data_IF_835880803311
#
_entry.id   IF_835880803311
#
_cell.length_a   1.000
_cell.length_b   1.000
_cell.length_c   1.000
_cell.angle_alpha   90.00
_cell.angle_beta   90.00
_cell.angle_gamma   90.00
#
_symmetry.space_group_name_H-M   'P 1'
#
loop_
_entity.id
_entity.type
_entity.pdbx_description
1 polymer ?
#
# COMPACT_ATOMS: atom_id res chain seq x y z
N UNK A 1 28.76 0.83 -1.42
CA UNK A 1 27.96 1.62 -0.59
C UNK A 1 26.48 1.09 -1.20
N UNK A 2 26.30 -0.06 -1.83
CA UNK A 2 25.29 -0.70 -2.32
C UNK A 2 24.60 -2.01 -1.16
N UNK A 3 25.80 -2.31 -0.91
CA UNK A 3 25.69 -3.57 0.06
C UNK A 3 25.06 -3.36 1.46
N UNK A 4 25.22 -1.78 2.08
CA UNK A 4 24.50 -1.57 3.04
C UNK A 4 22.71 -1.55 3.41
N UNK A 5 22.43 -0.66 2.24
CA UNK A 5 20.66 -0.14 2.22
C UNK A 5 20.48 -1.70 1.37
N UNK A 6 21.38 -2.71 0.83
CA UNK A 6 20.47 -3.96 0.80
C UNK A 6 20.20 -4.42 2.04
N UNK A 7 21.34 -4.62 2.91
CA UNK A 7 21.71 -5.73 4.14
C UNK A 7 20.06 -4.94 5.22
N UNK A 8 20.16 -3.39 5.32
CA UNK A 8 19.42 -2.66 6.00
C UNK A 8 17.70 -2.64 5.67
N UNK A 9 17.29 -3.27 4.57
CA UNK A 9 16.09 -3.14 3.68
C UNK A 9 15.55 -4.36 3.84
N UNK A 10 16.27 -5.77 3.99
CA UNK A 10 15.88 -7.11 4.00
C UNK A 10 15.95 -7.70 5.05
N UNK A 11 16.43 -6.99 6.14
CA UNK A 11 15.89 -7.23 7.46
C UNK A 11 14.65 -6.63 8.04
N UNK A 12 13.78 -5.69 7.47
CA UNK A 12 12.39 -5.22 7.43
C UNK A 12 11.42 -6.04 7.07
N UNK A 13 12.24 -6.52 5.15
CA UNK A 13 11.03 -7.28 4.13
C UNK A 13 10.96 -8.60 4.67
N UNK A 14 11.70 -9.17 5.93
CA UNK A 14 11.76 -10.82 6.73
C UNK A 14 10.22 -10.78 6.74
N UNK A 15 9.87 -9.85 7.82
CA UNK A 15 8.74 -10.07 8.60
C UNK A 15 7.35 -9.19 8.09
N UNK A 16 7.36 -8.54 6.92
CA UNK A 16 6.55 -7.70 5.99
C UNK A 16 5.30 -8.72 5.98
N UNK A 17 5.49 -10.02 5.21
CA UNK A 17 4.32 -10.76 5.45
C UNK A 17 3.61 -11.49 6.48
N UNK A 18 4.14 -11.04 8.33
CA UNK A 18 3.86 -11.47 9.44
C UNK A 18 2.61 -9.65 9.55
N UNK A 19 3.16 -8.53 8.95
CA UNK A 19 2.28 -7.40 9.39
C UNK A 19 1.55 -7.02 7.97
N UNK A 20 1.27 -7.43 6.97
CA UNK A 20 0.59 -7.19 5.79
C UNK A 20 -0.80 -8.14 6.54
N UNK A 21 -2.20 -7.62 6.32
CA UNK A 21 -3.25 -7.97 7.20
C UNK A 21 -4.26 -7.76 5.80
N UNK A 22 -3.83 -6.71 4.97
CA UNK A 22 -5.02 -5.98 3.89
C UNK A 22 -4.54 -7.50 2.83
N UNK A 23 -6.04 -7.68 2.36
CA UNK A 23 -6.59 -8.78 1.79
C UNK A 23 -6.41 -7.94 0.12
N UNK A 24 -6.13 -9.16 -1.02
CA UNK A 24 -6.21 -8.84 -2.12
C UNK A 24 -7.50 -9.47 -2.60
N UNK A 25 -8.57 -8.90 -2.92
CA UNK A 25 -9.66 -9.53 -3.50
C UNK A 25 -10.01 -9.29 -4.79
N UNK A 26 -9.53 -9.83 -6.13
CA UNK A 26 -9.65 -9.33 -7.39
C UNK A 26 -10.62 -8.94 -8.05
N UNK A 27 -11.89 -9.86 -7.11
CA UNK A 27 -13.33 -9.59 -8.18
C UNK A 27 -13.67 -8.57 -7.00
N UNK A 28 -14.13 -7.70 -7.22
CA UNK A 28 -15.22 -6.43 -6.64
C UNK A 28 -16.70 -6.89 -5.35
N UNK A 29 -15.59 -6.74 -4.62
CA UNK A 29 -16.70 -7.06 -3.04
C UNK A 29 -17.72 -5.49 -3.17
N UNK A 30 -18.75 -5.40 -3.52
CA UNK A 30 -19.33 -3.97 -3.55
C UNK A 30 -19.61 -4.37 -1.78
N UNK A 31 -19.08 -3.63 -0.98
CA UNK A 31 -19.58 -3.21 0.55
C UNK A 31 -18.14 -2.82 1.33
N UNK A 32 -18.37 -1.40 1.20
CA UNK A 32 -17.10 -0.97 1.60
C UNK A 32 -17.17 1.02 1.65
N UNK A 33 -16.64 1.89 1.99
CA UNK A 33 -16.21 3.00 2.02
C UNK A 33 -14.92 2.70 1.43
N UNK A 34 -14.94 3.45 0.15
CA UNK A 34 -13.83 3.44 -1.09
C UNK A 34 -12.74 4.52 -1.38
N UNK A 35 -11.67 3.79 -0.84
CA UNK A 35 -10.38 5.23 -0.79
C UNK A 35 -9.59 4.91 -2.15
N UNK A 36 -8.69 5.74 -2.26
CA UNK A 36 -7.77 5.45 -2.88
C UNK A 36 -6.76 4.17 -3.33
N UNK A 37 -6.60 3.75 -2.68
CA UNK A 37 -5.61 2.60 -2.66
C UNK A 37 -6.40 1.08 -1.77
N UNK A 38 -7.15 1.52 -1.37
CA UNK A 38 -8.16 -0.09 -0.90
C UNK A 38 -9.52 0.56 -0.70
N UNK A 39 -10.14 -0.71 -0.08
CA UNK A 39 -11.75 -0.52 0.76
C UNK A 39 -11.49 -0.63 2.16
N UNK A 40 -12.59 -0.53 3.07
CA UNK A 40 -12.58 -0.91 4.28
C UNK A 40 -14.17 -1.68 4.60
N UNK A 41 -13.91 -2.50 4.86
CA UNK A 41 -15.12 -3.10 5.29
C UNK A 41 -16.04 -2.83 6.56
N UNK A 42 -15.49 -1.98 7.43
CA UNK A 42 -16.06 -1.60 8.57
C UNK A 42 -15.13 -0.61 9.09
N UNK A 43 -15.17 1.13 8.84
CA UNK A 43 -14.37 1.66 9.48
C UNK A 43 -14.72 1.96 10.85
N UNK A 44 -16.51 2.09 11.46
CA UNK A 44 -16.81 2.07 12.38
C UNK A 44 -16.13 1.51 13.74
N UNK A 45 -15.25 0.40 13.44
CA UNK A 45 -14.98 -0.43 14.38
C UNK A 45 -13.87 -1.10 13.90
N UNK A 46 -12.69 -0.54 14.48
CA UNK A 46 -11.24 -0.71 14.01
C UNK A 46 -10.98 -2.15 14.87
N UNK A 47 -10.08 -3.02 13.96
CA UNK A 47 -10.09 -4.28 14.70
C UNK A 47 -9.04 -4.18 15.97
N UNK A 48 -8.57 -3.08 16.66
CA UNK A 48 -7.35 -3.05 17.55
C UNK A 48 -8.64 -2.36 18.36
N UNK A 49 -9.07 -1.34 17.89
CA UNK A 49 -9.67 -0.43 19.55
C UNK A 49 -11.20 -0.50 19.68
N UNK A 50 -11.42 -1.00 18.47
CA UNK A 50 -13.06 -0.77 18.27
C UNK A 50 -13.42 0.68 18.55
N UNK A 51 -12.95 1.38 18.19
CA UNK A 51 -13.67 3.16 17.56
C UNK A 51 -13.28 2.90 16.06
N UNK A 52 -14.27 4.00 15.85
CA UNK A 52 -14.41 5.10 14.72
C UNK A 52 -12.74 5.12 13.93
N UNK A 53 -12.26 4.23 12.69
CA UNK A 53 -11.02 4.48 11.77
C UNK A 53 -10.87 5.54 11.90
N UNK A 54 -9.46 6.65 12.19
CA UNK A 54 -8.50 7.81 11.83
C UNK A 54 -7.66 7.82 11.38
N UNK A 55 -7.11 6.64 11.16
CA UNK A 55 -5.72 6.00 10.99
C UNK A 55 -5.17 6.78 9.81
N UNK A 56 -3.73 6.54 9.38
CA UNK A 56 -2.93 7.01 8.23
C UNK A 56 -3.47 5.94 7.16
N UNK A 57 -3.46 6.29 6.04
CA UNK A 57 -4.08 5.29 4.74
C UNK A 57 -2.63 4.18 4.94
N UNK A 58 -1.71 4.88 4.95
CA UNK A 58 -0.58 3.67 5.26
C UNK A 58 -0.54 2.27 6.05
N UNK A 59 -1.38 2.90 7.05
CA UNK A 59 -1.73 1.76 8.60
C UNK A 59 -2.95 0.85 7.53
N UNK A 60 -3.58 1.23 6.59
CA UNK A 60 -4.26 0.31 5.86
C UNK A 60 -3.98 -1.34 5.29
N UNK A 61 -2.67 -1.37 4.82
CA UNK A 61 -1.68 -2.43 4.85
C UNK A 61 -1.80 -3.16 5.90
N UNK A 62 -2.03 -2.85 7.56
CA UNK A 62 -1.88 -3.69 8.26
C UNK A 62 -3.08 -4.02 8.83
N UNK A 63 -4.39 -3.61 8.13
CA UNK A 63 -5.54 -4.05 8.91
C UNK A 63 -5.87 -4.84 8.16
N UNK A 64 -7.30 -5.31 9.21
CA UNK A 64 -7.40 -6.95 8.63
C UNK A 64 -8.89 -6.40 8.34
N UNK A 65 -9.44 -5.01 8.46
CA UNK A 65 -10.93 -4.44 7.52
C UNK A 65 -10.57 -4.21 6.02
N UNK A 66 -8.92 -3.87 6.07
CA UNK A 66 -8.55 -3.44 4.40
C UNK A 66 -8.85 -4.56 3.87
N UNK A 67 -8.98 -3.97 2.53
CA UNK A 67 -8.78 -4.83 1.02
C UNK A 67 -8.98 -4.08 0.21
N UNK A 68 -7.84 -4.57 -0.87
CA UNK A 68 -7.62 -3.96 -2.13
C UNK A 68 -8.30 -5.09 -3.51
N UNK A 69 -8.79 -4.28 -4.43
CA UNK A 69 -9.21 -5.21 -5.48
C UNK A 69 -8.43 -4.36 -6.63
N UNK A 70 -8.87 -5.45 -7.81
CA UNK A 70 -7.92 -5.21 -9.39
C UNK A 70 -8.14 -3.64 -9.37
N UNK A 71 -9.01 -2.66 -9.38
CA UNK A 71 -9.57 -1.29 -9.65
C UNK A 71 -8.56 -0.64 -8.73
N UNK A 72 -8.09 -0.67 -7.56
CA UNK A 72 -6.66 -0.07 -6.70
C UNK A 72 -5.52 -0.74 -7.25
N UNK A 73 -5.36 -1.65 -7.83
CA UNK A 73 -4.03 -1.99 -8.89
C UNK A 73 -3.39 -1.11 -9.19
N UNK A 74 -3.50 -0.30 -9.91
CA UNK A 74 -2.96 0.80 -10.46
C UNK A 74 -2.62 1.75 -9.67
N UNK A 75 -2.91 2.41 -8.81
CA UNK A 75 -2.54 3.10 -7.64
C UNK A 75 -1.88 2.52 -6.42
N UNK A 76 -2.27 1.31 -6.23
CA UNK A 76 -1.07 0.57 -5.24
C UNK A 76 0.55 0.39 -6.20
N UNK A 77 0.65 0.20 -7.42
CA UNK A 77 1.69 0.47 -8.25
C UNK A 77 2.36 1.70 -8.04
N UNK A 78 1.42 2.64 -7.98
CA UNK A 78 1.95 3.71 -8.24
C UNK A 78 2.45 4.81 -7.03
N UNK A 79 1.77 3.89 -5.74
CA UNK A 79 2.18 4.08 -4.27
C UNK A 79 4.05 3.62 -4.00
N UNK A 80 3.92 2.42 -4.73
CA UNK A 80 5.45 2.29 -4.59
C UNK A 80 6.36 3.03 -5.42
N UNK A 81 5.90 3.37 -6.58
CA UNK A 81 6.56 3.90 -7.43
C UNK A 81 7.04 5.69 -6.54
N UNK A 82 6.35 5.79 -5.99
CA UNK A 82 6.58 6.92 -4.94
C UNK A 82 7.22 6.78 -3.97
N UNK A 83 7.18 5.77 -3.01
CA UNK A 83 7.49 5.37 -2.00
C UNK A 83 9.17 5.00 -2.15
N UNK A 84 9.54 4.52 -3.57
CA UNK A 84 10.62 4.17 -4.03
C UNK A 84 11.50 5.38 -3.72
N UNK A 85 11.05 6.25 -4.82
CA UNK A 85 11.51 7.57 -5.31
C UNK A 85 11.60 8.18 -3.70
N UNK A 86 10.94 8.17 -2.68
CA UNK A 86 10.86 8.78 -1.52
C UNK A 86 12.52 8.17 -1.09
N UNK A 87 12.20 6.59 -0.72
CA UNK A 87 13.10 6.39 -0.41
C UNK A 87 14.61 6.07 -0.61
N UNK A 88 14.87 6.65 -1.87
CA UNK A 88 15.67 7.34 -2.66
C UNK A 88 16.98 8.16 -2.53
N UNK A 89 16.17 8.95 -1.76
CA UNK A 89 16.66 10.38 -1.81
C UNK A 89 17.28 10.48 -0.38
N UNK A 90 16.92 8.93 0.70
CA UNK A 90 17.84 8.80 1.93
C UNK A 90 17.84 10.31 2.88
N UNK A 91 16.38 10.99 2.34
CA UNK A 91 16.10 12.19 3.07
C UNK A 91 14.99 11.98 4.26
N UNK A 92 14.72 12.76 5.42
CA UNK A 92 14.23 12.79 6.76
C UNK A 92 12.65 12.07 6.64
N UNK A 93 12.24 12.48 5.49
CA UNK A 93 10.50 11.81 5.16
C UNK A 93 10.90 10.44 4.70
N UNK A 94 11.86 9.53 4.60
CA UNK A 94 12.09 8.32 5.01
C UNK A 94 12.21 7.18 6.71
N UNK A 95 10.86 7.40 7.03
CA UNK A 95 11.07 6.52 8.04
C UNK A 95 10.37 5.49 8.39
N UNK A 96 10.96 4.59 9.42
CA UNK A 96 10.31 3.25 10.04
C UNK A 96 9.44 2.86 9.37
N UNK A 97 8.32 3.67 9.61
CA UNK A 97 6.68 3.66 9.38
C UNK A 97 6.46 3.52 7.59
N UNK A 98 6.98 4.40 6.94
CA UNK A 98 7.09 4.38 5.84
C UNK A 98 7.65 3.06 4.81
N UNK A 99 8.87 2.54 5.35
CA UNK A 99 9.78 1.61 5.29
C UNK A 99 9.18 0.79 5.69
N UNK A 100 8.17 0.14 6.94
CA UNK A 100 7.38 -0.95 7.07
C UNK A 100 5.86 -0.95 6.16
N UNK A 101 5.33 0.28 5.66
CA UNK A 101 4.17 0.25 4.50
C UNK A 101 4.79 -0.16 3.45
N UNK A 102 5.99 -0.11 2.78
CA UNK A 102 6.03 -0.28 1.81
C UNK A 102 6.87 -1.52 1.01
N UNK A 103 7.54 -2.08 2.15
CA UNK A 103 7.37 -3.56 2.61
C UNK A 103 6.55 -4.39 2.60
N UNK A 104 5.05 -4.07 3.42
CA UNK A 104 3.69 -4.51 3.27
C UNK A 104 3.17 -4.70 2.13
N UNK A 105 3.24 -3.13 1.25
CA UNK A 105 2.87 -3.27 -0.08
C UNK A 105 3.73 -4.11 -1.18
N UNK A 106 4.91 -4.33 -1.26
CA UNK A 106 5.27 -4.67 -1.87
C UNK A 106 5.17 -6.63 -1.83
N UNK A 107 4.85 -6.93 -0.44
CA UNK A 107 4.08 -8.19 -0.42
C UNK A 107 2.82 -8.67 -0.64
N UNK A 108 1.96 -7.61 -0.79
CA UNK A 108 0.70 -7.36 -1.82
C UNK A 108 0.51 -7.72 -2.82
N UNK A 109 1.31 -6.86 -3.64
CA UNK A 109 1.46 -6.58 -5.26
C UNK A 109 2.13 -7.79 -5.82
N UNK A 110 3.24 -8.07 -4.73
CA UNK A 110 4.13 -9.20 -5.74
C UNK A 110 3.85 -10.01 -5.75
N UNK A 111 2.45 -10.81 -4.59
CA UNK A 111 1.77 -12.07 -5.00
C UNK A 111 1.47 -12.47 -5.98
N UNK A 112 1.98 -13.33 -6.55
CA UNK A 112 2.03 -13.53 -7.70
C UNK A 112 0.58 -14.76 -8.09
N UNK A 113 -0.16 -15.59 -6.68
CA UNK A 113 -0.92 -16.20 -6.78
C UNK A 113 -2.19 -15.63 -6.94
N UNK A 114 -2.35 -14.13 -6.31
CA UNK A 114 -3.39 -13.44 -6.69
C UNK A 114 -2.99 -12.37 -7.46
N UNK A 115 -1.75 -11.88 -7.95
CA UNK A 115 -1.79 -11.20 -9.27
C UNK A 115 -0.83 -11.17 -10.19
N UNK A 116 -1.42 -11.94 -11.17
CA UNK A 116 -0.59 -12.50 -12.34
C UNK A 116 0.45 -11.31 -13.00
N UNK A 117 0.88 -12.12 -13.02
CA UNK A 117 2.22 -11.04 -13.99
C UNK A 117 1.24 -10.17 -14.98
N UNK A 118 0.60 -10.51 -15.96
CA UNK A 118 -0.05 -9.94 -16.92
C UNK A 118 -0.70 -9.06 -16.17
N UNK A 119 -1.87 -9.34 -15.30
CA UNK A 119 -2.69 -8.35 -14.40
C UNK A 119 -2.09 -6.72 -14.21
N UNK A 120 -0.60 -7.44 -13.28
CA UNK A 120 0.19 -6.55 -13.19
C UNK A 120 0.37 -5.13 -14.15
N UNK A 121 0.93 -5.96 -15.31
CA UNK A 121 1.62 -4.85 -16.03
C UNK A 121 0.98 -3.97 -16.76
N UNK A 122 -0.39 -5.17 -17.04
CA UNK A 122 -1.40 -4.18 -17.04
C UNK A 122 -2.20 -3.17 -16.30
N UNK A 123 -2.17 -3.32 -15.41
CA UNK A 123 -2.55 -2.13 -14.36
C UNK A 123 -1.41 -1.28 -14.05
N UNK A 124 -0.09 -1.19 -14.70
CA UNK A 124 1.07 -0.28 -14.17
C UNK A 124 1.40 0.65 -15.48
N UNK A 125 0.26 0.01 -16.84
CA UNK A 125 0.28 0.55 -18.27
C UNK A 125 -0.84 1.43 -17.85
N UNK A 126 -1.65 1.03 -17.32
CA UNK A 126 -3.19 1.48 -16.65
C UNK A 126 -2.92 3.28 -15.94
N UNK A 127 -1.85 3.28 -15.34
CA UNK A 127 -1.66 4.71 -14.40
C UNK A 127 -2.08 6.04 -14.82
N UNK A 128 -2.61 6.65 -14.67
CA UNK A 128 -3.37 7.72 -15.23
C UNK A 128 -2.35 9.07 -14.55
N UNK A 129 -2.39 9.98 -15.05
CA UNK A 129 -1.97 11.43 -14.12
C UNK A 129 -2.60 11.88 -13.23
N UNK A 130 -4.10 11.35 -13.17
CA UNK A 130 -4.90 11.68 -12.09
C UNK A 130 -4.80 10.67 -10.84
N UNK A 131 -4.36 9.41 -10.97
CA UNK A 131 -3.79 8.42 -9.91
C UNK A 131 -2.66 9.12 -9.34
N UNK A 132 -1.35 8.99 -10.41
CA UNK A 132 -0.20 9.90 -9.85
C UNK A 132 -0.03 10.98 -9.16
N UNK A 133 -1.27 11.91 -9.43
CA UNK A 133 -1.69 13.22 -8.39
C UNK A 133 -2.60 12.87 -7.00
N UNK A 134 -3.29 12.27 -7.22
CA UNK A 134 -4.09 11.56 -5.98
C UNK A 134 -3.13 10.93 -4.94
N UNK A 135 -1.86 9.64 -5.46
CA UNK A 135 -1.02 9.32 -4.36
C UNK A 135 -0.61 10.20 -3.91
N UNK A 136 0.33 11.19 -5.18
CA UNK A 136 1.10 12.51 -4.22
C UNK A 136 0.21 12.98 -3.27
N UNK A 137 -0.39 13.48 -3.24
CA UNK A 137 -1.46 13.68 -2.56
C UNK A 137 -1.79 13.11 -0.97
N UNK A 138 -2.10 12.07 -1.33
CA UNK A 138 -2.48 11.32 -0.03
C UNK A 138 -0.95 11.02 0.81
N UNK A 139 -0.06 10.30 0.08
CA UNK A 139 1.33 10.87 0.36
C UNK A 139 2.07 11.89 1.60
N UNK A 140 1.12 12.73 0.54
CA UNK A 140 1.84 14.02 1.38
C UNK A 140 0.80 14.50 2.57
N UNK A 141 -0.34 14.08 2.83
CA UNK A 141 -1.22 14.53 3.88
C UNK A 141 -2.20 15.52 3.30
N UNK A 142 -2.10 15.83 2.60
CA UNK A 142 -2.51 17.20 1.35
C UNK A 142 -3.88 16.65 0.73
N UNK A 143 -4.62 15.33 1.05
CA UNK A 143 -5.79 14.69 0.63
C UNK A 143 -6.70 15.61 1.29
N UNK A 144 -8.02 16.19 0.64
CA UNK A 144 -8.57 16.75 1.50
C UNK A 144 -10.40 16.42 1.29
#
# INVERSE_FOLDING_TARGET
MTEAVETGLWKVLENAETHLKMRFEPVAKTVGADTPVGACIDWEHHPVTGKPCGDDFLLCLQCSNAFATSRHLPRLIELRHQLESVASTDGPDWTDFRAMAYACLLALIDDRTLISAADYLSAERAITDDDRSEIHLLLNGKYA
#
